data_IF_723733917287
#
_entry.id   IF_723733917287
#
_cell.length_a   1.000
_cell.length_b   1.000
_cell.length_c   1.000
_cell.angle_alpha   90.00
_cell.angle_beta   90.00
_cell.angle_gamma   90.00
#
_symmetry.space_group_name_H-M   'P 1'
#
loop_
_entity.id
_entity.type
_entity.pdbx_description
1 polymer ?
#
# COMPACT_ATOMS: atom_id res chain seq x y z
N UNK A 1 25.84 16.16 -18.38
CA UNK A 1 25.40 15.60 -16.79
C UNK A 1 26.17 15.57 -15.96
N UNK A 2 26.70 16.50 -14.98
CA UNK A 2 27.80 16.09 -13.72
C UNK A 2 26.84 15.46 -12.92
N UNK A 3 27.52 14.65 -11.95
CA UNK A 3 27.63 13.56 -11.04
C UNK A 3 26.42 14.52 -10.07
N UNK A 4 26.86 15.56 -9.56
CA UNK A 4 26.09 16.34 -8.81
C UNK A 4 24.58 17.09 -9.48
N UNK A 5 24.49 17.43 -11.23
CA UNK A 5 23.54 17.57 -11.30
C UNK A 5 22.24 16.63 -11.26
N UNK A 6 23.24 15.20 -11.42
CA UNK A 6 22.57 13.94 -11.32
C UNK A 6 21.54 13.47 -9.71
N UNK A 7 22.17 13.85 -8.66
CA UNK A 7 21.84 13.78 -7.53
C UNK A 7 21.31 14.55 -6.75
N UNK A 8 21.19 16.07 -7.18
CA UNK A 8 20.13 17.11 -7.47
C UNK A 8 18.95 16.95 -7.89
N UNK A 9 18.64 16.34 -8.91
CA UNK A 9 17.68 15.47 -9.74
C UNK A 9 17.13 14.44 -9.23
N UNK A 10 17.59 13.67 -8.34
CA UNK A 10 17.54 12.54 -7.40
C UNK A 10 17.03 13.02 -5.90
N UNK A 11 17.70 13.90 -6.06
CA UNK A 11 16.53 14.65 -4.50
C UNK A 11 15.42 15.37 -4.96
N UNK A 12 15.91 15.58 -5.54
CA UNK A 12 14.19 16.98 -6.11
C UNK A 12 12.82 15.94 -6.36
N UNK A 13 13.54 14.75 -7.23
CA UNK A 13 12.43 13.89 -6.97
C UNK A 13 11.68 13.22 -6.15
N UNK A 14 12.54 13.02 -5.02
CA UNK A 14 11.84 12.45 -3.95
C UNK A 14 11.81 13.98 -2.89
N UNK A 15 11.75 14.73 -3.21
CA UNK A 15 11.15 15.93 -2.56
C UNK A 15 9.58 15.82 -2.73
N UNK A 16 9.49 16.51 -4.15
CA UNK A 16 8.04 16.26 -4.36
C UNK A 16 7.56 15.19 -4.33
N UNK A 17 7.99 13.59 -4.20
CA UNK A 17 7.54 12.72 -3.59
C UNK A 17 6.91 12.46 -2.30
N UNK A 18 7.47 13.22 -1.63
CA UNK A 18 7.05 13.44 -0.16
C UNK A 18 6.67 14.43 0.05
N UNK A 19 5.97 15.67 -0.71
CA UNK A 19 5.28 17.00 -0.35
C UNK A 19 6.85 17.65 -0.03
N UNK A 20 7.75 17.63 -0.10
CA UNK A 20 8.58 18.06 0.90
C UNK A 20 9.59 19.45 -0.05
N UNK A 21 9.17 20.66 0.48
CA UNK A 21 10.10 21.89 -0.52
C UNK A 21 11.61 21.84 0.05
N UNK A 22 11.86 21.72 1.42
CA UNK A 22 12.99 21.59 1.75
C UNK A 22 13.96 20.53 2.11
N UNK A 23 15.39 20.35 1.67
CA UNK A 23 16.23 19.35 2.42
C UNK A 23 15.92 18.51 3.83
N UNK A 24 15.31 19.89 4.95
CA UNK A 24 15.30 19.26 6.35
C UNK A 24 13.80 18.75 6.50
N UNK A 25 12.76 19.45 5.59
CA UNK A 25 11.36 18.07 5.27
C UNK A 25 11.78 17.12 4.76
N UNK A 26 12.41 16.71 3.62
CA UNK A 26 12.58 15.55 3.12
C UNK A 26 13.22 14.44 3.87
N UNK A 27 14.27 15.28 4.78
CA UNK A 27 14.88 14.56 6.17
C UNK A 27 14.09 13.64 7.14
N UNK A 28 13.16 14.76 7.56
CA UNK A 28 12.26 14.18 8.54
C UNK A 28 10.96 13.71 7.50
N UNK A 29 10.70 13.35 6.62
CA UNK A 29 9.49 12.50 5.73
C UNK A 29 10.28 10.81 5.66
N UNK A 30 11.55 10.79 5.30
CA UNK A 30 12.51 9.92 5.30
C UNK A 30 12.98 9.55 6.60
N UNK A 31 12.66 9.81 7.90
CA UNK A 31 13.47 9.66 9.03
C UNK A 31 14.60 9.58 9.20
N UNK A 32 15.99 10.48 8.51
CA UNK A 32 16.86 10.56 8.65
C UNK A 32 17.52 11.92 9.32
N UNK A 33 18.99 11.29 9.54
CA UNK A 33 19.44 12.75 9.91
C UNK A 33 19.81 13.71 8.75
N UNK A 34 19.43 15.05 9.01
CA UNK A 34 19.32 15.95 8.27
C UNK A 34 20.78 16.41 7.44
N UNK A 35 21.98 15.95 7.89
CA UNK A 35 23.44 15.79 7.65
C UNK A 35 23.26 14.74 6.43
N UNK A 36 22.28 13.80 6.16
CA UNK A 36 22.03 12.47 5.70
C UNK A 36 22.12 12.94 4.22
N UNK A 37 21.24 13.95 3.51
CA UNK A 37 21.34 14.37 2.51
C UNK A 37 22.69 15.01 1.97
N UNK A 38 23.07 16.02 2.30
CA UNK A 38 24.61 16.64 1.98
C UNK A 38 25.42 15.63 2.25
N UNK A 39 25.52 14.45 2.86
CA UNK A 39 26.31 13.00 2.54
C UNK A 39 26.37 12.56 1.27
N UNK A 40 24.74 12.65 0.72
CA UNK A 40 24.38 12.48 -0.55
C UNK A 40 24.76 12.81 -1.57
N UNK A 41 25.11 14.49 -1.41
CA UNK A 41 25.52 14.93 -2.68
C UNK A 41 27.08 15.08 -2.75
N UNK A 42 27.43 14.68 -1.65
CA UNK A 42 28.86 14.90 -1.65
C UNK A 42 30.04 13.50 -2.15
N UNK A 43 29.07 12.84 -2.02
CA UNK A 43 28.76 11.04 -2.27
C UNK A 43 29.03 10.96 -3.93
N UNK A 44 28.13 11.36 -4.48
CA UNK A 44 27.31 11.95 -5.88
C UNK A 44 26.50 10.81 -6.10
N UNK A 45 25.88 10.66 -5.03
CA UNK A 45 24.72 9.21 -5.21
C UNK A 45 23.90 9.27 -3.63
N UNK A 46 22.57 8.93 -4.27
CA UNK A 46 21.80 8.73 -3.48
C UNK A 46 21.34 7.00 -2.80
N UNK A 47 21.07 6.57 -2.37
CA UNK A 47 21.11 4.88 -2.26
C UNK A 47 20.22 4.83 -2.62
N UNK A 48 19.81 3.35 -3.38
CA UNK A 48 19.02 2.75 -4.49
C UNK A 48 17.57 2.47 -3.41
N UNK A 49 17.51 2.23 -2.10
CA UNK A 49 16.57 1.66 -1.41
C UNK A 49 15.91 3.03 -0.97
N UNK A 50 16.31 5.05 -1.55
CA UNK A 50 15.40 5.89 -1.34
C UNK A 50 14.36 6.30 -2.61
N UNK A 51 15.29 5.57 -3.75
CA UNK A 51 14.73 6.17 -4.99
C UNK A 51 13.55 5.31 -5.32
N UNK A 52 13.33 3.81 -4.66
CA UNK A 52 13.19 2.89 -5.47
C UNK A 52 11.52 3.27 -4.66
N UNK A 53 11.33 3.92 -3.11
CA UNK A 53 10.09 4.25 -2.50
C UNK A 53 9.17 5.23 -3.68
N UNK A 54 8.85 5.00 -4.33
CA UNK A 54 7.36 5.55 -5.15
C UNK A 54 6.35 6.21 -3.87
N UNK A 55 5.97 7.24 -4.23
CA UNK A 55 4.37 7.10 -3.09
C UNK A 55 3.89 5.98 -3.67
N UNK A 56 3.11 4.99 -3.41
CA UNK A 56 2.42 4.09 -4.05
C UNK A 56 2.82 3.24 -5.12
N UNK A 57 4.06 2.53 -4.94
CA UNK A 57 4.86 1.75 -5.75
C UNK A 57 5.57 0.29 -4.59
N UNK A 58 4.99 -0.03 -3.81
CA UNK A 58 5.23 -1.49 -2.91
C UNK A 58 3.95 -2.10 -3.86
N UNK A 59 4.07 -2.23 -5.13
CA UNK A 59 2.99 -3.22 -6.38
C UNK A 59 3.87 -4.14 -6.63
N UNK A 60 4.56 -4.47 -6.60
CA UNK A 60 5.47 -6.11 -7.09
C UNK A 60 5.96 -7.04 -6.17
N UNK A 61 5.95 -6.54 -4.79
CA UNK A 61 6.80 -7.98 -3.37
C UNK A 61 5.66 -7.74 -2.25
N UNK A 62 4.51 -7.72 -2.31
CA UNK A 62 3.84 -7.76 -1.13
C UNK A 62 4.06 -9.22 -0.19
N UNK A 63 4.87 -9.55 -0.68
CA UNK A 63 5.05 -10.96 0.65
C UNK A 63 4.91 -10.42 2.39
N UNK A 64 4.50 -9.47 2.45
CA UNK A 64 4.71 -8.88 4.03
C UNK A 64 3.53 -7.41 4.16
N UNK A 65 3.04 -7.53 5.42
CA UNK A 65 2.29 -6.44 5.96
C UNK A 65 3.01 -4.93 6.03
N UNK A 66 3.04 -3.88 5.30
CA UNK A 66 3.87 -2.83 5.41
C UNK A 66 3.48 -2.68 6.69
N UNK A 67 4.89 -1.49 7.62
CA UNK A 67 4.98 -1.25 8.60
C UNK A 67 3.62 -0.15 8.95
N UNK A 68 3.36 0.84 8.34
CA UNK A 68 2.40 1.56 8.52
C UNK A 68 1.35 1.28 7.48
N UNK A 69 0.31 1.59 8.12
CA UNK A 69 -0.47 1.52 6.61
C UNK A 69 -1.67 2.86 6.57
N UNK A 70 -2.01 3.02 5.53
CA UNK A 70 -3.32 4.17 5.65
C UNK A 70 -4.38 3.93 5.50
N UNK A 71 -5.65 4.91 5.90
CA UNK A 71 -6.92 4.48 5.86
C UNK A 71 -7.42 3.62 5.36
N UNK A 72 -7.27 3.68 4.12
CA UNK A 72 -7.62 2.75 3.18
C UNK A 72 -6.80 1.49 2.84
N UNK A 73 -5.80 1.42 3.36
CA UNK A 73 -5.34 0.37 3.33
C UNK A 73 -5.92 -0.75 4.39
N UNK A 74 -6.20 -0.09 5.88
CA UNK A 74 -6.54 -0.77 6.79
C UNK A 74 -8.31 -1.31 6.57
N UNK A 75 -9.11 -0.48 5.72
CA UNK A 75 -10.54 -1.00 5.29
C UNK A 75 -10.21 -1.64 3.78
N UNK A 76 -9.74 -1.87 3.28
CA UNK A 76 -9.18 -2.76 2.30
C UNK A 76 -8.26 -4.31 2.73
N UNK A 77 -7.79 -4.15 4.26
CA UNK A 77 -7.55 -5.23 4.78
C UNK A 77 -8.76 -5.96 5.28
N UNK A 78 -9.39 -5.49 5.98
CA UNK A 78 -11.05 -5.45 6.21
C UNK A 78 -11.64 -6.54 5.37
N UNK A 79 -11.80 -5.49 4.47
CA UNK A 79 -12.72 -6.40 3.35
C UNK A 79 -12.14 -7.70 2.31
N UNK A 80 -11.02 -6.98 2.04
CA UNK A 80 -9.98 -8.48 1.96
C UNK A 80 -10.06 -9.65 3.10
N UNK A 81 -9.87 -9.54 4.20
CA UNK A 81 -10.43 -10.83 5.05
C UNK A 81 -11.86 -11.08 5.24
N UNK A 82 -12.55 -10.41 5.06
CA UNK A 82 -13.91 -10.73 4.66
C UNK A 82 -14.17 -11.71 3.23
N UNK A 83 -13.47 -10.99 2.49
CA UNK A 83 -13.58 -11.80 0.69
C UNK A 83 -12.89 -13.29 0.93
N UNK A 84 -12.14 -13.28 1.78
CA UNK A 84 -10.92 -14.28 1.57
C UNK A 84 -11.70 -15.53 2.25
N UNK A 85 -11.77 -15.10 3.62
CA UNK A 85 -12.69 -16.08 4.99
C UNK A 85 -14.03 -16.81 4.09
N UNK A 86 -14.90 -15.43 3.54
CA UNK A 86 -16.13 -16.21 2.44
C UNK A 86 -16.00 -17.07 1.31
N UNK A 87 -14.35 -17.19 0.37
CA UNK A 87 -14.13 -17.55 -0.61
C UNK A 87 -13.87 -18.91 -0.22
N UNK A 88 -14.14 -19.58 1.16
CA UNK A 88 -13.43 -20.35 1.82
C UNK A 88 -13.89 -21.10 2.89
N UNK A 89 -15.13 -20.72 3.32
CA UNK A 89 -16.17 -20.73 3.81
C UNK A 89 -16.64 -22.24 3.29
N UNK A 90 -16.36 -23.31 4.29
CA UNK A 90 -15.72 -25.02 3.85
C UNK A 90 -14.81 -25.54 2.94
N UNK A 91 -13.66 -24.89 3.01
CA UNK A 91 -12.57 -25.28 2.51
C UNK A 91 -11.89 -26.49 3.13
N UNK A 92 -12.19 -26.31 4.35
CA UNK A 92 -11.43 -27.13 5.34
C UNK A 92 -12.42 -27.73 6.23
N UNK A 93 -12.62 -29.16 6.26
CA UNK A 93 -12.96 -29.56 7.89
C UNK A 93 -12.40 -30.05 8.94
N UNK A 94 -11.18 -29.80 8.66
CA UNK A 94 -9.67 -30.12 10.06
C UNK A 94 -9.20 -29.58 10.18
N UNK A 95 -8.11 -29.43 11.05
CA UNK A 95 -7.18 -28.26 10.38
C UNK A 95 -5.83 -28.85 9.92
N UNK A 96 -5.71 -30.04 10.35
CA UNK A 96 -4.87 -31.11 9.47
C UNK A 96 -4.46 -30.98 7.68
N UNK A 97 -5.78 -31.25 7.22
CA UNK A 97 -6.46 -30.47 6.24
C UNK A 97 -6.23 -29.21 5.28
N UNK A 98 -6.12 -28.66 6.27
CA UNK A 98 -5.58 -27.12 6.06
C UNK A 98 -4.17 -27.13 5.70
N UNK A 99 -3.68 -27.43 6.91
CA UNK A 99 -1.99 -27.95 7.12
C UNK A 99 -1.43 -28.52 5.25
N UNK A 100 -1.96 -29.40 5.84
CA UNK A 100 -1.72 -30.40 4.45
C UNK A 100 -1.58 -29.84 2.96
N UNK A 101 -3.02 -28.95 2.51
CA UNK A 101 -3.13 -27.97 1.47
C UNK A 101 -2.40 -27.09 1.39
N UNK A 102 -1.26 -26.37 2.44
CA UNK A 102 -0.41 -25.55 2.22
C UNK A 102 -1.08 -23.91 3.06
N UNK A 103 -2.51 -24.17 3.73
CA UNK A 103 -3.03 -23.16 4.79
C UNK A 103 -3.75 -22.54 3.97
N UNK A 104 -3.68 -20.86 4.68
CA UNK A 104 -3.58 -19.51 3.79
C UNK A 104 -2.67 -19.37 2.97
N UNK A 105 -2.63 -19.35 1.80
CA UNK A 105 -1.95 -18.79 0.47
C UNK A 105 -1.80 -17.20 0.45
N UNK A 106 -0.45 -16.76 2.11
CA UNK A 106 -0.21 -15.28 1.85
C UNK A 106 -0.42 -14.53 0.67
N UNK A 107 0.07 -15.64 -0.53
CA UNK A 107 0.15 -14.73 -1.93
C UNK A 107 -1.34 -14.71 -2.35
N UNK A 108 -2.10 -15.31 -2.02
CA UNK A 108 -3.78 -15.29 -2.76
C UNK A 108 -4.48 -14.02 -1.62
N UNK A 109 -4.65 -14.25 -0.58
CA UNK A 109 -4.82 -12.84 0.53
C UNK A 109 -4.70 -11.89 0.28
N UNK A 110 -2.74 -11.22 -0.05
CA UNK A 110 -2.38 -10.20 -0.96
C UNK A 110 -2.99 -9.92 -1.67
N UNK A 111 -2.82 -10.85 -2.92
CA UNK A 111 -3.93 -10.11 -4.30
C UNK A 111 -5.20 -9.83 -4.04
N UNK A 112 -6.20 -10.70 -2.65
CA UNK A 112 -7.18 -10.13 -2.23
C UNK A 112 -7.65 -8.83 -1.65
N UNK A 113 -6.57 -8.13 -1.19
CA UNK A 113 -6.22 -6.92 -0.90
C UNK A 113 -6.16 -6.07 -1.44
N UNK A 114 -5.36 -6.40 -2.74
CA UNK A 114 -5.10 -4.94 -3.87
C UNK A 114 -6.43 -5.20 -4.43
N UNK A 115 -7.02 -5.99 -5.00
CA UNK A 115 -8.27 -5.98 -5.40
C UNK A 115 -9.55 -4.76 -4.41
N UNK A 116 -9.21 -5.61 -2.87
CA UNK A 116 -9.93 -4.59 -2.10
C UNK A 116 -9.97 -2.93 -1.98
N UNK A 117 -8.20 -2.90 -2.01
CA UNK A 117 -8.23 -1.34 -1.99
C UNK A 117 -8.39 -0.37 -3.27
N UNK A 118 -8.11 -1.39 -4.45
CA UNK A 118 -8.76 -0.83 -5.53
C UNK A 118 -10.14 -0.49 -5.80
N UNK A 119 -11.27 -1.20 -5.60
CA UNK A 119 -12.38 -1.07 -5.15
C UNK A 119 -13.22 0.06 -3.92
N UNK A 120 -12.40 0.03 -3.25
CA UNK A 120 -12.40 0.64 -2.12
C UNK A 120 -12.01 2.56 -2.82
N UNK A 121 -10.72 2.64 -3.77
CA UNK A 121 -10.82 3.89 -4.22
C UNK A 121 -11.49 4.42 -5.44
N UNK A 122 -11.87 3.41 -6.17
CA UNK A 122 -12.81 3.10 -7.27
C UNK A 122 -13.92 3.86 -6.88
N UNK A 123 -14.77 3.55 -5.76
CA UNK A 123 -15.91 3.57 -5.16
C UNK A 123 -16.05 5.19 -4.54
N UNK A 124 -14.57 5.75 -3.94
CA UNK A 124 -14.21 6.85 -2.84
C UNK A 124 -14.43 7.88 -4.11
N UNK A 125 -14.17 7.86 -5.70
CA UNK A 125 -13.44 8.56 -6.32
C UNK A 125 -15.01 9.06 -7.10
N UNK A 126 -15.72 7.85 -6.95
CA UNK A 126 -17.35 7.85 -7.47
C UNK A 126 -18.40 9.07 -6.88
N UNK A 127 -18.18 9.36 -5.19
CA UNK A 127 -19.20 9.51 -4.67
C UNK A 127 -18.24 10.66 -3.96
N UNK A 128 -19.02 11.70 -3.91
CA UNK A 128 -18.01 12.98 -3.09
C UNK A 128 -17.88 13.03 -1.68
N UNK A 129 -16.89 13.19 -0.92
CA UNK A 129 -16.73 12.80 0.34
C UNK A 129 -16.77 11.72 1.16
N UNK A 130 -16.92 10.76 0.33
CA UNK A 130 -17.17 9.47 0.93
C UNK A 130 -15.61 8.78 1.63
N UNK A 131 -15.91 8.51 3.01
CA UNK A 131 -14.58 7.73 3.74
C UNK A 131 -14.50 6.62 3.08
N UNK A 132 -12.87 6.29 3.51
CA UNK A 132 -12.62 4.92 3.05
C UNK A 132 -13.44 3.69 3.90
N UNK A 133 -14.01 3.99 5.20
CA UNK A 133 -14.58 3.25 5.84
C UNK A 133 -15.78 3.26 5.62
N UNK A 134 -16.73 4.02 4.90
CA UNK A 134 -18.02 4.01 4.44
C UNK A 134 -17.88 3.15 3.33
N UNK A 135 -16.79 3.60 1.92
CA UNK A 135 -16.51 2.42 0.92
C UNK A 135 -16.26 1.55 1.35
N UNK A 136 -15.70 0.75 2.55
CA UNK A 136 -15.83 -0.80 2.78
C UNK A 136 -16.72 -1.26 3.03
N UNK A 137 -17.34 -0.02 4.18
CA UNK A 137 -18.98 -0.71 4.40
C UNK A 137 -19.96 -0.93 3.39
N UNK A 138 -19.52 -0.48 2.65
CA UNK A 138 -20.82 -0.57 1.51
C UNK A 138 -20.83 -1.51 0.09
N UNK A 139 -19.25 -2.03 0.31
CA UNK A 139 -19.10 -3.01 -0.78
C UNK A 139 -19.21 -4.25 -0.02
N UNK A 140 -19.00 -4.23 1.78
CA UNK A 140 -19.46 -5.77 2.18
C UNK A 140 -20.86 -5.52 2.29
N UNK A 141 -21.92 -4.43 2.35
CA UNK A 141 -23.30 -4.62 1.83
C UNK A 141 -23.54 -5.21 0.69
N UNK A 142 -23.00 -4.72 -0.45
CA UNK A 142 -23.55 -5.48 -1.57
C UNK A 142 -23.19 -6.59 -1.65
N UNK A 143 -21.68 -7.29 -1.23
CA UNK A 143 -21.66 -8.48 -1.42
C UNK A 143 -22.74 -9.40 -0.75
N UNK A 144 -23.12 -8.94 0.40
CA UNK A 144 -24.07 -9.62 0.94
C UNK A 144 -25.30 -9.84 0.77
N UNK A 145 -25.76 -8.66 -0.07
CA UNK A 145 -27.24 -8.21 -0.53
C UNK A 145 -26.97 -8.03 -2.41
N UNK A 146 -26.63 -8.82 -2.78
CA UNK A 146 -26.80 -8.51 -4.30
C UNK A 146 -28.20 -8.13 -5.34
N UNK A 147 -29.24 -8.18 -4.34
CA UNK A 147 -30.42 -8.22 -4.98
C UNK A 147 -30.87 -6.44 -4.81
N UNK A 148 -30.11 -5.81 -4.61
CA UNK A 148 -30.36 -4.20 -4.30
C UNK A 148 -30.25 -3.35 -5.53
N UNK A 149 -29.41 -3.59 -6.17
CA UNK A 149 -29.71 -2.58 -7.92
C UNK A 149 -30.38 -2.88 -8.50
N UNK A 150 -31.97 -2.67 -8.79
CA UNK A 150 -32.36 -2.20 -9.27
C UNK A 150 -33.13 -0.72 -9.63
#
# INVERSE_FOLDING_TARGET
MTDDEHVDNQINSLKQRNGAETDSELAKALQIGRSTIASWRNRGSVPTRYLMRKQGDDMSTVSYAPLRWTDEERQAFTLALLRFIRARDKAFDTYQEFLRKGGLEATGFWKAHQAAKRDIIELMNEEEDMTPRTAMELLAYQEFHPEGTG
#
